data_IF_996500324045
#
_entry.id   IF_996500324045
#
_cell.length_a   1.000
_cell.length_b   1.000
_cell.length_c   1.000
_cell.angle_alpha   90.00
_cell.angle_beta   90.00
_cell.angle_gamma   90.00
#
_symmetry.space_group_name_H-M   'P 1'
#
loop_
_entity.id
_entity.type
_entity.pdbx_description
1 polymer ?
#
# COMPACT_ATOMS: atom_id res chain seq x y z
N UNK A 1 -8.13 13.57 5.13
CA UNK A 1 -6.78 12.53 6.11
C UNK A 1 -5.61 13.29 5.58
N UNK A 2 -4.34 13.61 6.85
CA UNK A 2 -3.13 14.28 5.54
C UNK A 2 -2.28 13.52 6.59
N UNK A 3 -1.60 13.22 5.74
CA UNK A 3 0.02 12.41 5.73
C UNK A 3 1.08 13.40 5.76
N UNK A 4 1.79 13.74 6.47
CA UNK A 4 3.19 14.63 6.72
C UNK A 4 4.40 14.39 6.90
N UNK A 5 5.09 14.49 5.51
CA UNK A 5 6.22 13.98 5.15
C UNK A 5 7.30 15.27 5.56
N UNK A 6 8.11 15.02 6.75
CA UNK A 6 9.11 15.73 7.60
C UNK A 6 8.70 16.41 8.99
N UNK A 7 9.36 16.85 9.75
CA UNK A 7 9.58 17.84 10.30
C UNK A 7 10.77 18.69 11.14
N UNK A 8 11.36 19.87 10.93
CA UNK A 8 11.70 20.47 12.23
C UNK A 8 12.43 21.49 11.88
N UNK A 9 12.16 23.00 12.21
CA UNK A 9 12.76 23.72 11.84
C UNK A 9 13.53 24.44 13.26
N UNK A 10 14.83 24.60 12.63
CA UNK A 10 15.61 25.47 13.32
C UNK A 10 17.07 25.83 12.11
N UNK A 11 17.18 27.22 11.88
CA UNK A 11 18.39 27.68 11.52
C UNK A 11 18.40 27.33 9.86
N UNK A 12 17.75 25.82 9.41
CA UNK A 12 17.36 25.34 8.30
C UNK A 12 16.07 25.40 8.43
N UNK A 13 15.42 25.69 7.13
CA UNK A 13 14.12 25.34 7.33
C UNK A 13 13.81 23.92 6.94
N UNK A 14 13.40 23.14 7.23
CA UNK A 14 12.92 22.12 6.54
C UNK A 14 11.30 22.20 6.00
N UNK A 15 11.50 21.98 4.99
CA UNK A 15 10.18 22.00 3.68
C UNK A 15 9.15 21.22 4.43
N UNK A 16 8.16 21.00 4.89
CA UNK A 16 6.99 19.46 4.70
C UNK A 16 5.97 19.49 3.79
N UNK A 17 5.96 18.76 3.36
CA UNK A 17 5.26 18.33 2.60
C UNK A 17 4.38 17.22 3.03
N UNK A 18 2.80 17.52 2.41
CA UNK A 18 1.52 16.72 2.95
C UNK A 18 0.69 16.10 1.47
N UNK A 19 0.24 15.30 1.34
CA UNK A 19 -0.83 14.02 1.02
C UNK A 19 -2.44 14.66 1.25
N UNK A 20 -2.90 15.14 0.48
CA UNK A 20 -4.21 15.00 1.37
C UNK A 20 -5.65 15.44 0.30
N UNK A 21 -6.37 14.84 0.63
CA UNK A 21 -8.08 15.04 -0.82
C UNK A 21 -8.15 16.27 -1.62
N UNK A 22 -8.59 17.00 -2.73
CA UNK A 22 -8.44 15.93 -3.68
C UNK A 22 -7.35 15.29 -4.52
N UNK A 23 -6.14 15.78 -3.73
CA UNK A 23 -4.90 15.31 -4.92
C UNK A 23 -4.52 14.51 -4.50
N UNK A 24 -3.59 12.98 -5.06
CA UNK A 24 -3.97 12.44 -5.36
C UNK A 24 -2.04 11.68 -5.11
N UNK A 25 -1.90 10.25 -4.37
CA UNK A 25 -1.04 9.70 -3.72
C UNK A 25 -0.79 8.31 -3.32
N UNK A 26 -1.38 7.54 -4.08
CA UNK A 26 -2.14 6.17 -4.03
C UNK A 26 -0.78 5.60 -3.34
N UNK A 27 0.32 5.58 -4.09
CA UNK A 27 1.27 4.68 -3.72
C UNK A 27 2.31 4.68 -2.33
N UNK A 28 2.22 5.92 -2.22
CA UNK A 28 2.82 6.22 -1.05
C UNK A 28 2.10 5.95 0.26
N UNK A 29 0.23 6.17 0.11
CA UNK A 29 -0.50 6.05 0.71
C UNK A 29 -0.88 4.74 0.86
N UNK A 30 -0.82 3.89 -0.07
CA UNK A 30 -1.03 2.32 -0.32
C UNK A 30 0.32 1.75 0.89
N UNK A 31 1.36 1.86 0.62
CA UNK A 31 2.32 1.57 1.46
C UNK A 31 2.61 2.04 2.89
N UNK A 32 2.13 3.23 3.23
CA UNK A 32 1.82 3.82 4.13
C UNK A 32 0.50 2.99 5.09
N UNK A 33 -0.75 2.77 4.32
CA UNK A 33 -1.45 1.52 5.27
C UNK A 33 -1.03 0.14 5.10
N UNK A 34 -0.37 -0.51 4.32
CA UNK A 34 0.24 -1.49 4.07
C UNK A 34 1.17 -1.54 5.78
N UNK A 35 2.45 -0.85 5.81
CA UNK A 35 3.07 -0.44 7.00
C UNK A 35 1.83 -0.59 8.39
N UNK A 36 1.10 0.20 8.39
CA UNK A 36 0.07 0.19 9.29
C UNK A 36 -0.73 -0.85 10.07
N UNK A 37 -0.90 -1.46 8.77
CA UNK A 37 -1.74 -3.14 8.94
C UNK A 37 -0.71 -4.04 9.79
N UNK A 38 0.47 -3.67 9.44
CA UNK A 38 1.30 -4.78 10.37
C UNK A 38 1.12 -4.63 11.57
N UNK A 39 0.52 -4.15 12.02
CA UNK A 39 0.38 -3.62 13.55
C UNK A 39 -0.02 -5.05 14.15
N UNK A 40 -0.29 -6.05 13.58
CA UNK A 40 0.02 -7.69 13.99
C UNK A 40 0.75 -7.89 14.97
N UNK A 41 2.05 -7.15 14.80
CA UNK A 41 2.86 -7.69 15.56
C UNK A 41 3.21 -7.21 16.82
N UNK A 42 2.34 -5.95 17.24
CA UNK A 42 2.00 -5.61 18.63
C UNK A 42 0.58 -6.15 18.95
N UNK A 43 -0.30 -7.13 18.36
CA UNK A 43 -1.44 -7.68 19.13
C UNK A 43 -1.33 -8.31 20.25
N UNK A 44 0.00 -9.17 20.52
CA UNK A 44 0.13 -9.55 22.15
C UNK A 44 1.08 -8.93 22.99
N UNK A 45 1.49 -8.08 22.35
CA UNK A 45 1.94 -6.84 23.58
C UNK A 45 1.33 -5.72 24.14
N UNK A 46 0.66 -4.78 23.06
CA UNK A 46 -0.19 -4.09 22.97
C UNK A 46 -1.56 -3.48 22.22
N UNK A 47 -2.54 -4.89 22.19
CA UNK A 47 -3.99 -4.50 22.02
C UNK A 47 -4.14 -3.58 21.46
N UNK A 48 -4.57 -2.45 22.38
CA UNK A 48 -5.03 -0.89 21.79
C UNK A 48 -4.46 -0.26 20.95
N UNK A 49 -2.99 -0.50 21.22
CA UNK A 49 -1.81 0.04 19.70
C UNK A 49 -2.30 -0.35 18.94
N UNK A 50 -2.35 -1.87 18.44
CA UNK A 50 -2.13 -2.21 17.35
C UNK A 50 -3.57 -2.46 16.85
N UNK A 51 -4.72 -2.00 17.46
CA UNK A 51 -6.25 -1.41 16.65
C UNK A 51 -6.17 -0.46 16.16
N UNK A 52 -5.32 1.07 17.03
CA UNK A 52 -5.36 2.41 16.53
C UNK A 52 -4.60 2.23 15.48
N UNK A 53 -3.79 1.49 15.13
CA UNK A 53 -2.83 1.15 13.79
C UNK A 53 -3.47 0.89 12.86
N UNK A 54 -4.48 -0.55 13.26
CA UNK A 54 -5.12 -0.96 12.19
C UNK A 54 -5.86 -0.10 11.53
N UNK A 55 -6.99 0.75 12.65
CA UNK A 55 -7.92 1.53 12.08
C UNK A 55 -7.40 2.71 11.11
N UNK A 56 -6.39 3.22 11.90
CA UNK A 56 -5.66 4.34 10.79
C UNK A 56 -5.45 3.48 9.13
N UNK A 57 -4.49 2.61 9.29
CA UNK A 57 -4.37 1.86 7.75
C UNK A 57 -5.52 1.38 6.96
N UNK A 58 -7.14 0.95 7.72
CA UNK A 58 -7.94 1.60 6.82
C UNK A 58 -8.30 2.89 6.23
N UNK A 59 -8.18 3.84 6.43
CA UNK A 59 -8.74 4.92 6.24
C UNK A 59 -7.63 5.84 5.31
N UNK A 60 -5.99 5.11 5.42
CA UNK A 60 -5.21 5.46 4.47
C UNK A 60 -5.64 4.62 3.22
N UNK A 61 -6.13 3.69 3.33
CA UNK A 61 -6.15 2.74 2.28
C UNK A 61 -7.24 3.76 1.64
N UNK A 62 -8.56 3.55 2.25
CA UNK A 62 -9.55 4.54 1.96
C UNK A 62 -9.40 5.71 1.01
N UNK A 63 -8.36 6.53 1.59
CA UNK A 63 -7.89 7.33 0.45
C UNK A 63 -7.33 7.43 -0.36
N UNK A 64 -6.29 5.91 -0.60
CA UNK A 64 -5.07 5.91 -1.46
C UNK A 64 -6.31 5.32 -2.65
N UNK A 65 -7.00 4.48 -2.53
CA UNK A 65 -7.99 4.12 -3.39
C UNK A 65 -9.34 4.63 -3.88
N UNK A 66 -9.68 6.05 -2.53
CA UNK A 66 -10.91 6.45 -3.17
C UNK A 66 -9.85 8.16 -4.39
N UNK A 67 -8.57 8.18 -4.33
CA UNK A 67 -7.89 9.48 -4.92
C UNK A 67 -6.65 8.77 -5.72
N UNK A 68 -7.39 8.22 -6.85
CA UNK A 68 -6.10 7.50 -7.74
C UNK A 68 -5.09 8.07 -8.15
N UNK A 69 -3.71 8.81 -8.35
CA UNK A 69 -2.48 8.60 -9.06
C UNK A 69 -1.65 8.60 -8.09
N UNK A 70 -0.43 8.50 -8.77
CA UNK A 70 1.10 8.56 -8.23
C UNK A 70 1.46 9.77 -7.47
N UNK A 71 1.89 10.08 -6.53
CA UNK A 71 2.65 11.03 -5.48
C UNK A 71 3.25 12.10 -6.20
N UNK A 72 4.28 11.43 -7.27
CA UNK A 72 5.08 12.10 -8.35
C UNK A 72 3.88 13.18 -9.46
N UNK A 73 2.80 12.89 -9.66
CA UNK A 73 2.04 13.60 -10.23
C UNK A 73 1.06 14.53 -9.32
N UNK A 74 1.45 14.63 -8.11
CA UNK A 74 0.62 15.70 -6.89
C UNK A 74 1.72 16.63 -7.50
N UNK A 75 1.40 18.02 -7.95
CA UNK A 75 2.23 19.29 -8.10
C UNK A 75 2.34 19.48 -6.71
N UNK A 76 1.61 19.52 -5.69
CA UNK A 76 1.97 20.59 -4.50
C UNK A 76 2.98 19.67 -3.56
N UNK A 77 3.54 18.75 -4.20
CA UNK A 77 4.58 17.76 -3.79
C UNK A 77 5.77 17.35 -4.76
N UNK A 78 5.40 17.44 -5.99
CA UNK A 78 6.45 16.57 -6.74
C UNK A 78 7.74 17.62 -6.65
N UNK A 79 8.20 18.55 -6.41
CA UNK A 79 9.20 19.47 -6.23
C UNK A 79 10.15 19.25 -5.32
N UNK A 80 9.54 18.49 -3.98
CA UNK A 80 9.88 17.93 -2.82
C UNK A 80 10.37 16.88 -2.76
N UNK A 81 9.75 15.83 -3.90
CA UNK A 81 10.35 14.26 -3.90
C UNK A 81 11.10 14.39 -5.18
N UNK A 82 10.93 14.61 -6.45
CA UNK A 82 11.55 14.34 -7.20
C UNK A 82 12.34 15.84 -7.27
N UNK A 83 14.11 14.73 -7.75
CA UNK A 83 14.71 14.14 -8.50
C UNK A 83 14.74 12.79 -7.40
N UNK A 84 14.78 12.86 -6.18
CA UNK A 84 14.92 11.49 -5.43
C UNK A 84 14.79 10.07 -5.64
N UNK A 85 12.83 10.03 -4.95
CA UNK A 85 12.20 9.13 -5.27
C UNK A 85 10.43 10.02 -6.53
N UNK A 86 10.98 9.71 -7.30
CA UNK A 86 9.96 10.02 -8.41
C UNK A 86 9.40 8.48 -8.71
N UNK A 87 8.01 8.07 -8.38
CA UNK A 87 7.29 7.19 -8.78
C UNK A 87 7.72 7.00 -10.66
N UNK A 88 7.98 5.98 -11.28
CA UNK A 88 7.99 5.41 -12.35
C UNK A 88 6.85 4.53 -12.80
N UNK A 89 7.03 3.92 -11.93
CA UNK A 89 6.19 2.35 -12.13
C UNK A 89 4.94 2.18 -11.90
N UNK A 90 4.04 3.20 -11.04
CA UNK A 90 3.01 3.79 -10.38
C UNK A 90 2.34 3.45 -9.63
N UNK A 91 1.06 3.20 -9.22
CA UNK A 91 0.41 3.14 -7.30
C UNK A 91 -0.59 2.08 -7.48
N UNK A 92 -0.45 0.58 -8.57
CA UNK A 92 -1.51 -0.11 -8.40
C UNK A 92 -1.12 -1.09 -8.00
N UNK A 93 0.66 -1.49 -7.62
CA UNK A 93 1.07 -2.71 -6.84
C UNK A 93 0.73 -2.16 -5.40
N UNK A 94 1.65 -0.71 -5.03
CA UNK A 94 1.09 -0.14 -3.38
C UNK A 94 -0.43 -0.43 -3.40
N UNK A 95 -1.47 -0.69 -4.06
CA UNK A 95 -3.31 -0.82 -3.58
C UNK A 95 -3.18 -1.79 -3.78
N UNK A 96 -2.84 -3.12 -4.71
CA UNK A 96 -2.92 -4.24 -4.03
C UNK A 96 -2.31 -4.96 -3.13
N UNK A 97 -0.74 -4.09 -2.83
CA UNK A 97 0.08 -4.60 -1.55
C UNK A 97 -1.11 -4.11 -0.39
N UNK A 98 -1.44 -2.78 -0.46
CA UNK A 98 -2.39 -2.30 1.03
C UNK A 98 -3.52 -3.35 1.29
N UNK A 99 -3.96 -3.75 0.09
CA UNK A 99 -5.35 -4.60 0.62
C UNK A 99 -5.30 -5.73 0.55
N UNK A 100 -3.99 -6.56 0.43
CA UNK A 100 -3.29 -7.78 0.83
C UNK A 100 -3.02 -7.76 2.45
N UNK A 101 -2.10 -6.67 3.17
CA UNK A 101 -1.50 -6.44 4.55
C UNK A 101 -3.09 -6.45 5.37
N UNK A 102 -4.16 -5.61 4.96
CA UNK A 102 -5.26 -5.32 5.32
C UNK A 102 -6.26 -6.45 5.67
N UNK A 103 -6.32 -7.38 4.36
CA UNK A 103 -6.83 -8.39 4.60
C UNK A 103 -6.33 -9.45 5.30
N UNK A 104 -4.94 -9.37 5.95
CA UNK A 104 -3.79 -10.22 6.86
C UNK A 104 -4.15 -9.71 7.83
N UNK A 105 -4.36 -8.62 8.51
CA UNK A 105 -4.83 -8.09 9.37
C UNK A 105 -6.08 -8.17 10.08
N UNK A 106 -7.22 -8.07 9.31
CA UNK A 106 -8.83 -8.22 9.71
C UNK A 106 -9.47 -9.40 9.29
N UNK A 107 -8.46 -10.48 8.73
CA UNK A 107 -9.40 -11.60 8.08
C UNK A 107 -11.08 -11.07 7.53
N UNK A 108 -11.13 -10.28 6.89
CA UNK A 108 -12.01 -9.27 6.24
C UNK A 108 -12.43 -10.10 4.57
N UNK A 109 -12.71 -11.09 3.83
CA UNK A 109 -13.10 -11.05 2.78
C UNK A 109 -13.46 -9.77 2.11
N UNK A 110 -13.76 -8.78 1.94
CA UNK A 110 -13.76 -7.64 1.72
C UNK A 110 -12.59 -7.45 0.39
N UNK A 111 -11.57 -7.11 1.15
CA UNK A 111 -10.32 -7.07 0.81
C UNK A 111 -9.56 -8.13 0.26
N UNK A 112 -10.29 -9.37 -0.15
CA UNK A 112 -9.88 -10.53 -0.57
C UNK A 112 -10.20 -10.11 -2.09
N UNK A 113 -11.96 -9.73 -2.03
CA UNK A 113 -12.44 -9.52 -3.22
C UNK A 113 -11.92 -8.81 -3.93
N UNK A 114 -11.74 -7.15 -3.05
CA UNK A 114 -10.87 -5.94 -3.81
C UNK A 114 -9.47 -7.27 -4.28
N UNK A 115 -8.61 -7.51 -3.81
CA UNK A 115 -7.52 -8.40 -4.75
C UNK A 115 -7.61 -9.13 -6.09
N UNK A 116 -9.32 -10.03 -5.92
CA UNK A 116 -9.59 -10.69 -7.21
C UNK A 116 -9.75 -9.52 -8.32
N UNK A 117 -11.05 -8.52 -7.77
CA UNK A 117 -11.56 -7.46 -8.68
C UNK A 117 -10.62 -6.76 -9.31
N UNK A 118 -9.81 -6.43 -8.82
CA UNK A 118 -8.57 -5.21 -9.18
C UNK A 118 -7.21 -6.07 -9.83
N UNK A 119 -6.68 -7.05 -9.22
CA UNK A 119 -5.45 -7.57 -9.31
C UNK A 119 -5.39 -7.74 -10.80
N UNK A 120 -6.16 -8.16 -11.99
CA UNK A 120 -5.86 -8.00 -13.61
C UNK A 120 -5.35 -6.84 -14.09
N UNK A 121 -6.46 -5.23 -13.66
CA UNK A 121 -6.23 -4.25 -13.90
C UNK A 121 -5.25 -3.52 -13.22
N UNK A 122 -5.06 -3.95 -12.11
CA UNK A 122 -3.79 -3.26 -11.36
C UNK A 122 -2.36 -3.90 -11.39
N UNK A 123 -2.72 -4.55 -12.36
CA UNK A 123 -0.90 -5.49 -13.18
C UNK A 123 -0.56 -6.64 -12.37
N UNK A 124 -1.75 -7.00 -11.39
CA UNK A 124 -1.10 -8.45 -10.83
C UNK A 124 -0.29 -9.88 -11.26
N UNK A 125 -0.75 -9.82 -12.92
CA UNK A 125 -0.35 -10.77 -13.79
C UNK A 125 0.94 -10.27 -14.61
N UNK A 126 1.99 -9.22 -13.90
CA UNK A 126 2.85 -8.83 -14.39
C UNK A 126 3.96 -9.67 -13.83
N UNK A 127 4.65 -10.08 -14.42
CA UNK A 127 5.34 -10.93 -14.36
C UNK A 127 7.34 -10.30 -13.70
N UNK A 128 7.07 -8.54 -12.94
CA UNK A 128 7.98 -8.46 -12.45
C UNK A 128 8.37 -9.38 -11.17
N UNK A 129 9.95 -9.74 -11.05
CA UNK A 129 10.22 -10.56 -9.83
C UNK A 129 10.84 -9.60 -8.91
N UNK A 130 10.81 -8.16 -8.74
CA UNK A 130 10.77 -7.59 -7.64
C UNK A 130 10.27 -7.01 -6.49
N UNK A 131 10.87 -6.81 -5.54
CA UNK A 131 10.42 -6.21 -4.75
C UNK A 131 11.21 -5.50 -3.36
N UNK A 132 10.97 -3.99 -3.56
CA UNK A 132 11.86 -2.45 -3.44
C UNK A 132 10.90 -1.84 -3.24
N UNK A 133 11.16 0.06 -3.04
CA UNK A 133 10.42 0.78 -2.26
C UNK A 133 9.60 0.87 -3.21
N UNK A 134 10.01 1.05 -4.84
CA UNK A 134 9.13 1.02 -5.69
C UNK A 134 8.14 0.15 -6.36
N UNK A 135 8.15 -1.12 -5.96
CA UNK A 135 7.86 -2.28 -6.69
C UNK A 135 7.45 -3.79 -5.43
N UNK A 136 5.97 -3.87 -5.76
CA UNK A 136 5.54 -5.09 -4.49
C UNK A 136 5.29 -6.01 -4.93
N UNK A 137 5.61 -6.14 -6.41
CA UNK A 137 4.59 -7.47 -7.23
C UNK A 137 5.35 -8.64 -6.31
N UNK A 138 6.57 -8.91 -6.07
CA UNK A 138 6.96 -10.51 -5.73
C UNK A 138 6.55 -10.27 -4.05
N UNK A 139 6.50 -9.73 -3.30
CA UNK A 139 6.12 -9.51 -2.01
C UNK A 139 4.37 -9.65 -1.78
N UNK A 140 3.48 -9.16 -3.03
CA UNK A 140 2.56 -9.32 -3.13
C UNK A 140 1.78 -10.96 -3.44
N UNK A 141 3.13 -11.77 -4.76
CA UNK A 141 2.16 -12.94 -4.49
C UNK A 141 2.35 -13.87 -3.26
N UNK A 142 3.82 -13.66 -2.69
CA UNK A 142 3.83 -14.59 -1.31
C UNK A 142 3.10 -14.31 -0.42
N UNK A 143 2.80 -13.23 -0.51
CA UNK A 143 1.15 -12.85 0.98
C UNK A 143 0.19 -13.25 0.51
N UNK A 144 -0.82 -12.67 -0.88
CA UNK A 144 -1.66 -13.51 -1.40
C UNK A 144 -1.34 -14.57 -1.22
N UNK A 145 -0.53 -15.59 -1.95
CA UNK A 145 -0.57 -16.97 -1.69
C UNK A 145 -0.77 -17.38 -0.32
N UNK A 146 -0.24 -16.93 0.54
CA UNK A 146 0.17 -17.88 1.65
C UNK A 146 -1.78 -17.41 2.62
N UNK A 147 -2.38 -16.29 2.22
CA UNK A 147 -3.76 -15.62 2.45
C UNK A 147 -4.61 -16.99 1.73
N UNK A 148 -4.65 -17.21 0.74
CA UNK A 148 -5.75 -17.52 -0.10
C UNK A 148 -5.53 -19.77 0.40
N UNK A 149 -3.89 -19.83 0.47
CA UNK A 149 -3.80 -21.41 0.87
C UNK A 149 -3.76 -21.40 2.26
N UNK A 150 -4.29 -20.72 2.92
CA UNK A 150 -4.68 -20.91 4.14
C UNK A 150 -6.62 -21.17 3.80
N UNK A 151 -7.06 -21.16 3.02
CA UNK A 151 -8.69 -21.02 3.01
C UNK A 151 -9.23 -22.44 2.09
N UNK A 152 -8.18 -23.03 1.95
CA UNK A 152 -8.53 -25.28 1.45
C UNK A 152 -9.03 -25.08 -0.28
N UNK A 153 -8.46 -25.46 -0.72
CA UNK A 153 -8.60 -26.16 -2.67
C UNK A 153 -8.90 -25.19 -3.95
N UNK A 154 -8.84 -26.25 -5.00
CA UNK A 154 -7.80 -26.51 -5.72
C UNK A 154 -7.50 -25.32 -7.16
N UNK A 155 -6.46 -25.81 -7.44
CA UNK A 155 -6.03 -24.68 -8.30
C UNK A 155 -6.26 -24.69 -9.30
N UNK A 156 -6.67 -22.94 -9.36
CA UNK A 156 -6.74 -22.48 -10.67
C UNK A 156 -5.57 -21.86 -11.36
N UNK A 157 -4.38 -22.86 -11.79
CA UNK A 157 -3.28 -22.64 -11.98
C UNK A 157 -3.06 -21.33 -12.81
N UNK A 158 -2.66 -20.18 -11.87
CA UNK A 158 -2.26 -18.63 -12.46
C UNK A 158 -0.40 -19.36 -13.63
N UNK A 159 -0.32 -20.19 -14.51
CA UNK A 159 0.36 -20.35 -15.40
C UNK A 159 1.59 -19.48 -15.34
N UNK A 160 2.24 -19.31 -14.40
CA UNK A 160 3.51 -18.91 -14.67
C UNK A 160 4.36 -19.49 -15.83
N UNK A 161 3.95 -19.23 -17.24
CA UNK A 161 4.52 -19.91 -18.63
C UNK A 161 5.80 -19.23 -18.63
N UNK A 162 7.11 -20.73 -18.55
CA UNK A 162 8.09 -20.53 -19.03
C UNK A 162 8.53 -19.33 -20.02
#
# INVERSE_FOLDING_TARGET
>A
MTITVGKGQRIWTQQVYTVDAPNPASDVAGETAAALAASIAFRSSDPGYAETLFRTATRVFEFADSYRGAYSDNSNIRDGVCPFYCDFDGYQDELLWGAAWLRRASQDNSYLDYLQNNGKTLGADDNINEFGWDNKHAGLNVLVSKEYWGEQQPLVTYSISR
#
